data_IF_258290125562
#
_entry.id   IF_258290125562
#
_cell.length_a   1.000
_cell.length_b   1.000
_cell.length_c   1.000
_cell.angle_alpha   90.00
_cell.angle_beta   90.00
_cell.angle_gamma   90.00
#
_symmetry.space_group_name_H-M   'P 1'
#
loop_
_entity.id
_entity.type
_entity.pdbx_description
1 polymer ?
#
# COMPACT_ATOMS: atom_id res chain seq x y z
N UNK A 1 -18.15 -15.71 -4.38
CA UNK A 1 -18.91 -15.51 -3.27
C UNK A 1 -19.66 -13.94 -4.03
N UNK A 2 -20.70 -13.53 -4.30
CA UNK A 2 -21.15 -12.55 -5.21
C UNK A 2 -21.22 -10.98 -4.16
N UNK A 3 -21.34 -9.91 -4.94
CA UNK A 3 -21.36 -8.88 -4.88
C UNK A 3 -22.76 -8.44 -4.40
N UNK A 4 -23.78 -8.86 -4.58
CA UNK A 4 -25.26 -9.41 -4.99
C UNK A 4 -25.70 -9.58 -3.24
N UNK A 5 -24.60 -10.58 -2.19
CA UNK A 5 -24.62 -11.55 -1.16
C UNK A 5 -24.54 -9.86 -0.11
N UNK A 6 -24.16 -8.94 -0.26
CA UNK A 6 -24.01 -7.66 0.48
C UNK A 6 -24.97 -6.49 0.16
N UNK A 7 -25.64 -6.59 -0.42
CA UNK A 7 -26.85 -6.23 -1.30
C UNK A 7 -27.83 -5.61 0.34
N UNK A 8 -28.73 -7.10 0.71
CA UNK A 8 -29.65 -6.96 1.73
C UNK A 8 -29.12 -6.00 2.80
N UNK A 9 -27.43 -6.18 3.10
CA UNK A 9 -26.83 -4.95 4.35
C UNK A 9 -27.12 -3.91 3.83
N UNK A 10 -26.74 -3.56 2.92
CA UNK A 10 -26.44 -1.94 2.70
C UNK A 10 -27.73 -1.18 2.63
N UNK A 11 -28.82 -1.98 1.68
CA UNK A 11 -30.11 -1.16 2.18
C UNK A 11 -30.45 -1.10 3.25
N UNK A 12 -30.31 -1.56 4.63
CA UNK A 12 -30.63 -1.30 5.50
C UNK A 12 -29.56 -0.22 6.68
N UNK A 13 -28.31 -0.17 6.07
CA UNK A 13 -27.50 1.00 6.68
C UNK A 13 -28.08 2.25 6.24
N UNK A 14 -28.65 3.34 7.42
CA UNK A 14 -28.67 4.93 7.68
C UNK A 14 -27.64 5.43 7.78
N UNK A 15 -26.50 5.88 6.96
CA UNK A 15 -25.42 6.49 7.58
C UNK A 15 -25.09 7.33 6.87
N UNK A 16 -24.42 8.43 7.19
CA UNK A 16 -24.02 9.69 6.94
C UNK A 16 -22.98 9.14 5.33
N UNK A 17 -22.75 7.78 5.26
CA UNK A 17 -21.60 7.74 4.21
C UNK A 17 -22.66 6.67 3.25
N UNK A 18 -23.36 7.16 3.03
CA UNK A 18 -24.37 5.83 2.39
C UNK A 18 -24.35 5.97 0.88
N UNK A 19 -24.36 7.52 0.61
CA UNK A 19 -24.07 7.48 -1.42
C UNK A 19 -22.15 6.96 -1.19
N UNK A 20 -21.69 7.21 -0.84
CA UNK A 20 -20.45 6.57 -0.96
C UNK A 20 -19.85 5.12 -1.22
N UNK A 21 -20.63 4.34 -0.16
CA UNK A 21 -20.84 3.07 -0.03
C UNK A 21 -21.74 2.52 -1.60
N UNK A 22 -22.98 2.95 -1.51
CA UNK A 22 -24.13 2.93 -2.84
C UNK A 22 -22.77 3.14 -3.92
N UNK A 23 -22.33 4.07 -4.52
CA UNK A 23 -21.80 4.61 -5.32
C UNK A 23 -20.85 3.57 -5.81
N UNK A 24 -19.87 3.13 -4.96
CA UNK A 24 -18.91 2.29 -4.98
C UNK A 24 -19.50 0.62 -5.09
N UNK A 25 -20.41 -0.05 -4.61
CA UNK A 25 -21.15 -0.82 -4.90
C UNK A 25 -21.88 -0.53 -6.44
N UNK A 26 -22.63 0.20 -6.76
CA UNK A 26 -22.75 0.30 -8.27
C UNK A 26 -21.73 0.37 -9.44
N UNK A 27 -20.39 0.83 -9.08
CA UNK A 27 -19.74 1.45 -9.97
C UNK A 27 -18.68 -0.50 -9.88
N UNK A 28 -18.92 -1.20 -8.82
CA UNK A 28 -18.07 -2.81 -8.74
C UNK A 28 -19.57 -3.49 -9.53
N UNK A 29 -20.04 -3.15 -9.69
CA UNK A 29 -21.48 -3.49 -10.74
C UNK A 29 -20.91 -3.32 -12.13
N UNK A 30 -20.72 -2.88 -12.24
CA UNK A 30 -20.29 -1.47 -13.97
C UNK A 30 -18.84 -2.49 -14.35
N UNK A 31 -17.77 -2.44 -13.30
CA UNK A 31 -16.32 -3.30 -13.35
C UNK A 31 -16.92 -4.67 -13.61
N UNK A 32 -17.60 -5.72 -13.05
CA UNK A 32 -18.00 -6.28 -13.55
C UNK A 32 -18.64 -6.99 -14.67
N UNK A 33 -19.47 -6.37 -15.37
CA UNK A 33 -19.98 -5.86 -16.95
C UNK A 33 -18.75 -5.64 -17.72
N UNK A 34 -17.99 -4.90 -17.49
CA UNK A 34 -16.94 -4.06 -18.26
C UNK A 34 -16.15 -6.05 -18.36
N UNK A 35 -15.23 -6.25 -17.65
CA UNK A 35 -14.97 -7.30 -17.24
C UNK A 35 -15.35 -8.82 -17.94
N UNK A 36 -16.58 -8.60 -18.06
CA UNK A 36 -17.43 -9.94 -18.46
C UNK A 36 -17.40 -9.76 -20.25
N UNK A 37 -17.37 -8.60 -20.54
CA UNK A 37 -17.60 -8.27 -21.77
C UNK A 37 -16.64 -7.97 -22.40
N UNK A 38 -15.32 -7.90 -22.38
CA UNK A 38 -13.72 -8.27 -22.18
C UNK A 38 -13.74 -9.38 -22.83
N UNK A 39 -14.04 -10.70 -22.07
CA UNK A 39 -13.78 -11.76 -22.46
C UNK A 39 -14.70 -12.63 -23.71
N UNK A 40 -15.54 -11.52 -23.83
CA UNK A 40 -16.92 -12.04 -24.60
C UNK A 40 -16.83 -11.52 -26.16
N UNK A 41 -16.19 -10.20 -25.95
CA UNK A 41 -16.17 -9.30 -27.48
C UNK A 41 -14.41 -9.29 -28.35
N UNK A 42 -14.54 -10.33 -29.31
CA UNK A 42 -13.35 -10.54 -29.88
C UNK A 42 -13.20 -9.52 -30.62
N UNK A 43 -12.03 -8.79 -30.68
CA UNK A 43 -11.73 -7.55 -31.28
C UNK A 43 -9.97 -8.33 -31.90
N UNK A 44 -10.62 -7.25 -33.60
CA UNK A 44 -9.38 -8.00 -35.07
C UNK A 44 -8.67 -7.00 -35.31
N UNK A 45 -9.17 -5.82 -35.51
CA UNK A 45 -8.49 -4.54 -35.87
C UNK A 45 -7.69 -4.37 -34.88
N UNK A 46 -6.12 -3.56 -34.94
CA UNK A 46 -5.88 -2.82 -33.73
C UNK A 46 -6.20 -1.80 -32.82
N UNK A 47 -7.18 -1.05 -33.69
CA UNK A 47 -8.27 0.36 -33.17
C UNK A 47 -9.10 -0.40 -31.86
N UNK A 48 -10.15 -1.82 -32.32
CA UNK A 48 -10.77 -2.68 -31.03
C UNK A 48 -10.00 -3.05 -30.08
N UNK A 49 -8.33 -3.74 -31.02
CA UNK A 49 -7.79 -4.22 -29.71
C UNK A 49 -7.36 -3.20 -28.24
N UNK A 50 -6.73 -1.92 -28.90
CA UNK A 50 -6.83 -0.73 -28.15
C UNK A 50 -7.82 -0.35 -27.04
N UNK A 51 -8.78 -0.23 -27.90
CA UNK A 51 -10.29 0.32 -27.26
C UNK A 51 -10.56 -0.56 -25.90
N UNK A 52 -10.89 -2.09 -26.55
CA UNK A 52 -10.56 -3.00 -25.49
C UNK A 52 -10.35 -3.19 -24.47
N UNK A 53 -8.02 -2.94 -24.40
CA UNK A 53 -6.92 -3.19 -23.43
C UNK A 53 -7.67 -2.19 -22.33
N UNK A 54 -7.78 -0.70 -23.41
CA UNK A 54 -7.33 0.59 -22.43
C UNK A 54 -9.01 0.61 -21.62
N UNK A 55 -10.39 0.35 -22.37
CA UNK A 55 -11.43 -0.11 -21.52
C UNK A 55 -10.95 -1.01 -20.15
N UNK A 56 -10.07 -1.87 -20.66
CA UNK A 56 -10.66 -2.95 -19.27
C UNK A 56 -9.45 -2.39 -18.11
N UNK A 57 -8.53 -1.78 -18.91
CA UNK A 57 -7.48 -1.35 -17.50
C UNK A 57 -7.96 -0.06 -16.89
N UNK A 58 -9.05 0.74 -17.50
CA UNK A 58 -9.55 2.20 -16.62
C UNK A 58 -10.59 1.29 -15.91
N UNK A 59 -11.28 -0.03 -16.49
CA UNK A 59 -12.09 -0.70 -15.09
C UNK A 59 -11.86 -0.96 -14.38
N UNK A 60 -10.31 -1.99 -14.48
CA UNK A 60 -9.55 -2.01 -13.35
C UNK A 60 -9.32 -1.47 -11.88
N UNK A 61 -9.00 -0.29 -12.79
CA UNK A 61 -8.60 0.78 -11.93
C UNK A 61 -9.46 1.52 -10.87
N UNK A 62 -10.50 1.56 -11.79
CA UNK A 62 -11.46 2.47 -11.00
C UNK A 62 -12.00 0.84 -9.76
N UNK A 63 -12.67 -0.25 -10.35
CA UNK A 63 -12.56 -1.36 -9.62
C UNK A 63 -11.98 -1.38 -7.92
N UNK A 64 -10.86 -1.10 -8.32
CA UNK A 64 -9.50 -0.59 -7.18
C UNK A 64 -10.13 -0.19 -6.14
N UNK A 65 -10.20 1.58 -6.61
CA UNK A 65 -10.85 2.56 -5.80
C UNK A 65 -12.45 2.28 -5.23
N UNK A 66 -13.34 1.53 -5.95
CA UNK A 66 -14.62 1.25 -5.66
C UNK A 66 -14.57 0.43 -4.30
N UNK A 67 -13.60 -1.12 -4.36
CA UNK A 67 -13.20 -1.62 -3.69
C UNK A 67 -12.79 -0.77 -1.91
N UNK A 68 -11.79 0.05 -2.49
CA UNK A 68 -11.81 1.07 -1.00
C UNK A 68 -12.80 1.53 -0.19
N UNK A 69 -13.50 2.43 -1.57
CA UNK A 69 -14.75 3.40 -1.30
C UNK A 69 -15.81 2.40 -0.31
N UNK A 70 -16.07 1.36 -0.81
CA UNK A 70 -16.89 0.52 -0.42
C UNK A 70 -16.45 -0.46 0.77
N UNK A 71 -15.48 -0.66 1.33
CA UNK A 71 -14.77 -1.28 2.50
C UNK A 71 -14.87 0.46 3.32
N UNK A 72 -14.69 1.44 3.02
CA UNK A 72 -14.39 2.81 4.33
C UNK A 72 -15.81 2.93 4.44
N UNK A 73 -16.84 2.95 3.29
CA UNK A 73 -17.70 3.09 4.01
C UNK A 73 -18.43 2.08 4.82
N UNK A 74 -18.46 0.63 4.70
CA UNK A 74 -19.38 -0.02 5.37
C UNK A 74 -18.41 -0.20 7.01
N UNK A 75 -17.12 -0.14 7.23
CA UNK A 75 -16.51 -0.37 8.29
C UNK A 75 -15.77 1.14 8.96
N UNK A 76 -16.31 1.93 8.20
CA UNK A 76 -15.44 3.47 8.76
C UNK A 76 -13.92 3.87 8.49
N UNK A 77 -13.35 2.40 7.90
CA UNK A 77 -11.80 2.34 7.89
C UNK A 77 -11.28 1.71 6.77
N UNK A 78 -10.12 1.72 6.60
CA UNK A 78 -9.56 1.30 5.33
C UNK A 78 -8.64 -0.42 6.00
N UNK A 79 -9.37 -1.60 6.81
CA UNK A 79 -8.15 -2.27 7.46
C UNK A 79 -8.75 -3.55 6.60
N UNK A 80 -9.79 -3.55 6.05
CA UNK A 80 -9.87 -5.10 5.60
C UNK A 80 -9.52 -4.56 3.85
N UNK A 81 -9.13 -3.68 3.77
CA UNK A 81 -8.52 -3.25 2.07
C UNK A 81 -6.72 -2.97 2.29
N UNK A 82 -5.91 -3.80 1.28
CA UNK A 82 -4.66 -3.71 1.27
C UNK A 82 -4.52 -3.91 0.05
N UNK A 83 -4.73 -3.46 -0.67
CA UNK A 83 -4.52 -4.52 -2.74
C UNK A 83 -3.25 -3.76 -3.07
N UNK A 84 -2.30 -2.93 -2.50
CA UNK A 84 -0.89 -2.73 -2.47
C UNK A 84 -0.03 -3.77 -2.03
N UNK A 85 -0.42 -4.84 -1.15
CA UNK A 85 0.47 -5.86 -0.83
C UNK A 85 0.41 -7.11 -1.96
N UNK A 86 -0.50 -6.99 -3.11
CA UNK A 86 -0.57 -7.80 -3.98
C UNK A 86 0.19 -7.09 -5.23
N UNK A 87 1.70 -7.56 -5.93
CA UNK A 87 2.27 -7.19 -6.52
C UNK A 87 1.91 -6.83 -7.91
N UNK A 88 1.07 -8.08 -8.71
CA UNK A 88 0.04 -7.77 -9.74
C UNK A 88 -0.37 -6.35 -9.54
N UNK A 89 -1.44 -5.91 -8.74
CA UNK A 89 -2.60 -4.90 -8.24
C UNK A 89 -1.33 -3.76 -7.73
N UNK A 90 -0.27 -3.61 -7.69
CA UNK A 90 0.64 -2.48 -7.30
C UNK A 90 1.16 -2.17 -8.44
N UNK A 91 1.69 -2.99 -9.26
CA UNK A 91 1.80 -2.86 -10.64
C UNK A 91 0.72 -2.10 -11.61
N UNK A 92 -0.06 -2.78 -11.04
CA UNK A 92 -1.46 -2.10 -11.72
C UNK A 92 -1.78 -0.63 -11.84
N UNK A 93 -1.52 0.15 -10.66
CA UNK A 93 -0.96 1.65 -10.10
C UNK A 93 0.12 2.39 -11.82
N UNK A 94 0.99 1.43 -11.49
CA UNK A 94 2.12 1.97 -12.60
C UNK A 94 1.17 1.89 -14.04
N UNK A 95 0.98 1.41 -14.03
CA UNK A 95 0.28 0.52 -15.37
C UNK A 95 -0.34 2.04 -16.27
N UNK A 96 -1.58 2.09 -14.96
CA UNK A 96 -2.64 3.37 -15.03
C UNK A 96 -1.78 4.31 -15.53
N UNK A 97 -0.51 4.92 -14.47
CA UNK A 97 -0.21 6.24 -14.79
C UNK A 97 0.70 6.44 -16.08
N UNK A 98 1.72 4.53 -16.65
CA UNK A 98 2.22 5.27 -17.43
C UNK A 98 1.22 5.20 -19.04
N UNK A 99 0.42 4.60 -18.87
CA UNK A 99 -0.03 4.13 -20.28
C UNK A 99 -1.77 4.97 -20.55
N UNK A 100 -2.30 5.16 -19.67
CA UNK A 100 -3.91 5.40 -19.54
C UNK A 100 -4.12 7.07 -18.91
N UNK A 101 -3.25 7.34 -17.78
CA UNK A 101 -3.39 8.52 -16.99
C UNK A 101 -2.57 9.72 -18.00
N UNK A 102 -1.28 9.46 -17.80
CA UNK A 102 -0.56 10.75 -18.31
C UNK A 102 0.98 9.72 -19.32
N UNK A 103 0.69 9.32 -19.89
CA UNK A 103 1.90 8.44 -20.84
C UNK A 103 2.57 9.86 -21.85
N UNK A 104 2.24 10.78 -22.17
CA UNK A 104 3.21 11.34 -22.89
C UNK A 104 4.22 12.86 -21.93
N UNK A 105 3.40 12.52 -20.71
CA UNK A 105 4.29 13.74 -19.76
C UNK A 105 4.04 13.72 -18.38
N UNK A 106 4.48 12.14 -17.76
CA UNK A 106 4.49 11.69 -16.74
C UNK A 106 5.32 12.16 -15.88
N UNK A 107 4.75 13.40 -15.22
CA UNK A 107 5.82 14.58 -13.88
C UNK A 107 5.98 12.93 -13.02
N UNK A 108 7.19 12.29 -12.46
CA UNK A 108 7.65 12.06 -11.58
C UNK A 108 8.24 13.14 -10.11
N UNK A 109 8.19 12.57 -9.07
CA UNK A 109 9.30 13.66 -8.03
C UNK A 109 9.88 13.88 -8.85
N UNK A 110 10.45 15.47 -8.30
CA UNK A 110 11.90 16.10 -8.45
C UNK A 110 11.97 16.89 -10.39
N UNK A 111 10.81 16.54 -11.10
CA UNK A 111 10.78 17.01 -12.33
C UNK A 111 11.22 16.40 -13.37
N UNK A 112 11.45 14.74 -12.71
CA UNK A 112 11.73 13.68 -14.22
C UNK A 112 10.41 13.78 -14.44
N UNK A 113 10.78 13.16 -15.53
CA UNK A 113 9.69 13.12 -17.19
C UNK A 113 9.94 11.93 -17.74
N UNK A 114 8.70 11.22 -17.87
CA UNK A 114 8.15 9.94 -17.99
C UNK A 114 7.93 10.22 -19.58
N UNK A 115 8.06 9.57 -20.48
CA UNK A 115 7.51 8.87 -21.95
C UNK A 115 6.96 7.57 -22.25
N UNK A 116 5.74 7.18 -21.65
CA UNK A 116 5.80 6.08 -22.02
C UNK A 116 4.81 5.38 -23.37
N UNK A 117 5.48 4.75 -24.13
CA UNK A 117 5.08 4.15 -25.94
C UNK A 117 4.72 2.84 -25.46
N UNK A 118 3.38 2.41 -25.90
CA UNK A 118 2.94 1.17 -25.64
C UNK A 118 3.60 0.91 -27.19
N UNK A 119 4.19 -0.70 -27.35
CA UNK A 119 4.38 -1.51 -28.48
C UNK A 119 3.28 -1.66 -28.86
N UNK A 120 2.27 -1.27 -30.12
CA UNK A 120 1.22 -1.67 -30.82
C UNK A 120 1.76 -2.82 -31.45
N UNK A 121 2.72 -3.10 -32.30
CA UNK A 121 2.98 -4.29 -32.63
C UNK A 121 2.93 -5.62 -31.73
N UNK A 122 3.62 -5.62 -30.82
CA UNK A 122 3.48 -6.79 -29.67
C UNK A 122 1.82 -7.00 -28.72
N UNK A 123 1.06 -5.85 -29.04
CA UNK A 123 -0.29 -5.71 -28.28
C UNK A 123 -1.13 -6.97 -28.64
N UNK A 124 -1.70 -7.40 -27.87
CA UNK A 124 -2.80 -8.54 -28.09
C UNK A 124 -3.88 -8.60 -27.24
N UNK A 125 -5.05 -9.15 -27.21
CA UNK A 125 -6.11 -9.15 -26.67
C UNK A 125 -5.89 -10.47 -24.67
N UNK A 126 -4.36 -10.76 -24.80
CA UNK A 126 -3.82 -11.56 -23.60
C UNK A 126 -2.65 -10.69 -23.25
N UNK A 127 -1.97 -9.88 -24.00
CA UNK A 127 -0.41 -9.34 -23.48
C UNK A 127 -0.82 -7.68 -23.78
N UNK A 128 0.07 -6.64 -23.34
CA UNK A 128 0.36 -5.36 -23.07
C UNK A 128 1.60 -5.55 -23.12
N UNK A 129 2.57 -4.48 -23.77
CA UNK A 129 3.89 -4.48 -23.83
C UNK A 129 4.32 -3.00 -24.26
N UNK A 130 4.91 -2.82 -23.00
CA UNK A 130 5.49 -0.87 -23.40
C UNK A 130 6.59 -0.71 -22.59
N UNK A 131 7.17 0.73 -23.07
CA UNK A 131 8.74 0.80 -22.60
C UNK A 131 8.60 2.58 -22.18
N UNK A 132 8.88 2.55 -20.93
CA UNK A 132 9.01 4.27 -20.54
C UNK A 132 10.63 4.33 -20.70
N UNK A 133 10.51 6.03 -20.97
CA UNK A 133 12.19 6.65 -20.92
C UNK A 133 11.82 8.05 -19.55
N UNK A 134 12.27 7.55 -18.98
CA UNK A 134 12.60 8.39 -17.66
C UNK A 134 13.77 9.37 -18.03
N UNK A 135 13.50 10.14 -17.98
CA UNK A 135 14.34 11.73 -18.23
C UNK A 135 14.68 12.19 -16.66
N UNK A 136 16.11 12.45 -16.75
CA UNK A 136 16.65 12.97 -15.02
C UNK A 136 17.79 13.91 -15.72
N UNK A 137 18.06 14.93 -16.03
CA UNK A 137 19.34 15.94 -16.16
C UNK A 137 20.20 15.54 -16.98
N UNK A 138 19.55 15.20 -18.15
CA UNK A 138 20.70 14.71 -19.40
C UNK A 138 20.84 12.95 -19.41
N UNK A 139 20.39 12.39 -18.21
CA UNK A 139 20.23 10.41 -18.55
C UNK A 139 19.14 10.01 -18.82
N UNK A 140 18.67 9.26 -19.65
CA UNK A 140 17.63 8.36 -20.11
C UNK A 140 17.55 7.57 -19.53
N UNK A 141 16.66 6.56 -18.72
CA UNK A 141 16.71 5.58 -18.62
C UNK A 141 15.46 4.65 -19.01
N UNK A 142 15.58 3.77 -19.50
CA UNK A 142 14.76 2.85 -20.23
C UNK A 142 14.04 1.76 -19.19
N UNK A 143 12.56 1.79 -18.70
CA UNK A 143 11.79 0.81 -18.17
C UNK A 143 11.51 -0.16 -19.55
N UNK A 144 11.33 -1.76 -19.66
CA UNK A 144 10.63 -2.69 -19.72
C UNK A 144 9.64 -3.05 -19.33
N UNK A 145 8.19 -2.80 -19.86
CA UNK A 145 7.19 -3.60 -19.27
C UNK A 145 6.43 -4.76 -19.91
N UNK A 146 6.12 -5.97 -19.88
CA UNK A 146 5.41 -6.88 -20.35
C UNK A 146 4.38 -7.83 -19.09
N UNK A 147 3.09 -7.12 -19.45
CA UNK A 147 1.76 -7.73 -18.65
C UNK A 147 0.92 -8.10 -19.19
N UNK A 148 0.71 -9.15 -18.55
CA UNK A 148 -0.33 -10.12 -18.88
C UNK A 148 -1.62 -9.76 -18.34
N UNK A 149 -2.85 -9.66 -19.30
CA UNK A 149 -4.31 -9.25 -18.97
C UNK A 149 -4.55 -10.08 -18.38
N UNK A 150 -4.76 -11.59 -18.56
CA UNK A 150 -5.23 -12.43 -17.52
C UNK A 150 -4.87 -12.57 -16.65
N UNK A 151 -3.31 -12.07 -16.10
CA UNK A 151 -2.81 -12.34 -14.69
C UNK A 151 -3.46 -11.39 -13.79
N UNK A 152 -3.75 -10.06 -14.59
CA UNK A 152 -4.25 -8.63 -13.61
C UNK A 152 -5.62 -8.48 -13.71
N UNK A 153 -6.62 -9.31 -14.45
CA UNK A 153 -8.24 -9.80 -13.91
C UNK A 153 -7.74 -10.52 -13.02
N UNK A 154 -7.35 -11.72 -12.64
CA UNK A 154 -7.53 -13.01 -11.80
C UNK A 154 -6.98 -12.07 -10.37
N UNK A 155 -6.24 -11.44 -10.85
CA UNK A 155 -5.22 -10.55 -8.99
C UNK A 155 -6.50 -10.04 -8.63
N UNK A 156 -7.50 -8.97 -9.80
CA UNK A 156 -8.21 -8.03 -9.01
C UNK A 156 -9.64 -8.85 -8.93
N UNK A 157 -10.00 -10.24 -9.35
CA UNK A 157 -11.01 -11.09 -8.86
C UNK A 157 -10.55 -11.63 -7.42
N UNK A 158 -9.49 -11.68 -7.23
CA UNK A 158 -9.04 -12.68 -6.11
C UNK A 158 -8.85 -11.94 -4.97
N UNK A 159 -8.75 -10.35 -5.36
CA UNK A 159 -8.69 -9.40 -4.07
C UNK A 159 -10.27 -8.77 -3.77
N UNK A 160 -10.73 -8.70 -5.08
CA UNK A 160 -12.56 -8.12 -4.74
C UNK A 160 -13.15 -9.70 -4.04
N UNK A 161 -12.90 -11.06 -4.50
CA UNK A 161 -13.73 -11.69 -3.67
C UNK A 161 -13.14 -12.05 -2.25
N UNK A 162 -11.85 -12.23 -1.92
CA UNK A 162 -11.58 -11.57 -0.51
C UNK A 162 -12.32 -10.44 -0.08
N UNK A 163 -11.82 -9.67 -0.25
CA UNK A 163 -12.28 -8.27 0.19
C UNK A 163 -13.86 -8.37 0.50
N UNK A 164 -14.91 -9.17 -0.23
CA UNK A 164 -16.36 -8.76 -0.21
C UNK A 164 -16.50 -10.29 0.60
N UNK A 165 -16.07 -10.69 1.18
CA UNK A 165 -16.19 -12.01 1.67
C UNK A 165 -16.08 -11.72 3.40
N UNK A 166 -14.43 -10.90 3.47
CA UNK A 166 -14.48 -9.97 4.70
C UNK A 166 -15.23 -8.74 5.34
N UNK A 167 -15.83 -8.54 4.41
CA UNK A 167 -16.95 -7.30 4.56
C UNK A 167 -18.26 -7.69 4.90
N UNK A 168 -18.67 -9.07 4.32
CA UNK A 168 -19.70 -9.98 4.23
C UNK A 168 -19.36 -10.05 5.95
N UNK A 169 -18.41 -10.96 6.48
CA UNK A 169 -18.55 -11.41 7.76
C UNK A 169 -18.68 -10.31 8.82
N UNK A 170 -17.77 -9.35 8.57
CA UNK A 170 -17.69 -7.74 9.01
C UNK A 170 -19.21 -7.52 9.43
N UNK A 171 -20.44 -7.10 8.43
CA UNK A 171 -21.84 -7.29 8.34
C UNK A 171 -22.49 -7.89 9.48
N UNK A 172 -22.04 -9.15 9.31
CA UNK A 172 -22.64 -10.34 9.82
C UNK A 172 -22.46 -9.99 12.00
N UNK A 173 -21.06 -9.54 12.01
CA UNK A 173 -20.33 -10.02 13.22
C UNK A 173 -20.85 -8.39 14.01
N UNK A 174 -21.54 -8.70 15.21
CA UNK A 174 -21.42 -7.88 16.04
C UNK A 174 -20.10 -7.53 17.49
N UNK A 175 -18.98 -6.75 16.90
CA UNK A 175 -17.76 -6.62 17.46
C UNK A 175 -17.83 -5.60 18.10
N UNK A 176 -17.66 -5.44 19.11
CA UNK A 176 -17.26 -4.55 20.26
C UNK A 176 -16.68 -5.06 21.92
N UNK A 177 -15.85 -4.25 22.27
CA UNK A 177 -15.22 -4.76 23.59
C UNK A 177 -14.40 -6.03 23.54
N UNK A 178 -13.61 -6.23 22.78
CA UNK A 178 -12.79 -7.28 22.48
C UNK A 178 -11.34 -7.66 23.70
N UNK A 179 -10.38 -7.89 23.81
CA UNK A 179 -9.19 -8.48 24.45
C UNK A 179 -8.20 -8.12 23.58
N UNK A 180 -8.38 -7.72 21.80
CA UNK A 180 -7.21 -7.61 21.20
C UNK A 180 -6.71 -6.36 21.39
N UNK A 181 -6.94 -5.33 21.62
CA UNK A 181 -6.11 -3.84 22.68
C UNK A 181 -5.19 -3.96 23.76
N UNK A 182 -5.95 -4.60 24.48
CA UNK A 182 -4.99 -5.33 26.06
C UNK A 182 -4.10 -6.12 25.57
N UNK A 183 -4.31 -7.23 24.44
CA UNK A 183 -3.24 -7.98 24.34
C UNK A 183 -1.80 -7.17 23.77
N UNK A 184 -2.46 -6.55 23.06
CA UNK A 184 -1.30 -5.67 21.57
C UNK A 184 -0.72 -4.72 22.97
N UNK A 185 -1.16 -4.31 23.78
CA UNK A 185 -0.83 -3.53 24.91
C UNK A 185 0.09 -3.93 25.63
N UNK A 186 -0.01 -4.99 25.98
CA UNK A 186 0.93 -6.10 26.68
C UNK A 186 2.05 -6.75 26.04
N UNK A 187 1.74 -6.60 24.64
CA UNK A 187 3.33 -6.91 23.70
C UNK A 187 3.91 -5.68 23.79
N UNK A 188 3.48 -4.61 23.41
CA UNK A 188 4.40 -3.25 23.55
C UNK A 188 5.12 -2.77 25.24
N UNK A 189 4.40 -4.01 26.17
CA UNK A 189 5.52 -3.34 27.29
C UNK A 189 6.34 -4.63 27.79
N UNK A 190 5.75 -6.01 26.99
CA UNK A 190 6.44 -7.09 27.38
C UNK A 190 7.53 -7.29 26.57
N UNK A 191 7.36 -7.22 25.58
CA UNK A 191 7.89 -7.72 24.10
C UNK A 191 7.87 -9.16 23.76
N UNK A 192 7.08 -9.95 24.27
CA UNK A 192 7.06 -11.85 24.10
C UNK A 192 6.43 -11.88 22.99
N UNK A 193 7.00 -12.43 22.31
CA UNK A 193 7.07 -13.20 20.90
C UNK A 193 5.41 -14.42 20.90
N UNK A 194 5.20 -14.76 22.02
CA UNK A 194 4.28 -15.45 21.97
C UNK A 194 3.03 -15.14 22.12
N UNK A 195 2.90 -13.42 22.34
CA UNK A 195 1.89 -13.08 22.25
C UNK A 195 1.78 -12.25 20.99
N UNK A 196 2.52 -12.69 19.55
CA UNK A 196 1.78 -12.41 18.64
C UNK A 196 1.08 -13.35 17.71
N UNK A 197 0.94 -14.63 18.44
CA UNK A 197 0.38 -15.74 18.08
C UNK A 197 -0.86 -15.98 18.64
N UNK A 198 -0.95 -15.45 20.24
CA UNK A 198 -2.13 -15.58 20.88
C UNK A 198 -3.13 -14.12 19.64
N UNK A 199 -2.61 -12.86 19.98
CA UNK A 199 -2.97 -11.84 19.33
C UNK A 199 -3.93 -12.20 17.98
N UNK A 200 -2.89 -12.66 17.00
CA UNK A 200 -3.30 -13.48 15.29
C UNK A 200 -4.79 -14.60 16.15
N UNK A 201 -4.68 -15.14 16.36
CA UNK A 201 -5.64 -16.30 16.93
C UNK A 201 -6.76 -15.67 17.36
N UNK A 202 -6.95 -14.84 18.04
CA UNK A 202 -7.80 -13.99 18.99
C UNK A 202 -8.86 -13.05 17.79
N UNK A 203 -7.34 -12.84 17.04
CA UNK A 203 -8.07 -11.41 15.74
C UNK A 203 -9.50 -12.30 14.69
N UNK A 204 -8.71 -13.83 14.59
CA UNK A 204 -9.59 -14.59 13.58
C UNK A 204 -10.82 -15.24 14.42
N UNK A 205 -10.36 -15.55 15.67
CA UNK A 205 -11.81 -15.58 16.22
C UNK A 205 -12.64 -15.05 16.54
N UNK A 206 -12.79 -13.57 16.42
CA UNK A 206 -13.39 -12.68 16.89
C UNK A 206 -14.10 -11.93 15.59
N UNK A 207 -13.06 -11.86 14.99
CA UNK A 207 -13.43 -11.02 13.42
C UNK A 207 -14.13 -11.86 12.05
N UNK A 208 -13.44 -13.40 11.98
CA UNK A 208 -13.84 -14.67 11.09
C UNK A 208 -12.97 -14.45 10.30
N UNK A 209 -12.09 -13.38 10.47
CA UNK A 209 -11.45 -12.78 8.69
C UNK A 209 -9.58 -13.13 8.68
N UNK A 210 -9.57 -13.94 7.68
CA UNK A 210 -8.15 -14.85 7.30
C UNK A 210 -7.49 -14.64 6.58
N UNK A 211 -7.49 -12.97 5.89
CA UNK A 211 -7.30 -12.24 4.87
C UNK A 211 -6.04 -11.64 5.37
N UNK A 212 -4.37 -12.52 4.57
CA UNK A 212 -3.50 -11.45 4.86
C UNK A 212 -3.18 -10.54 4.65
N UNK A 213 -3.83 -10.00 3.68
CA UNK A 213 -4.03 -8.32 3.29
C UNK A 213 -4.55 -7.49 4.53
N UNK A 214 -5.12 -8.05 5.27
CA UNK A 214 -6.24 -7.29 6.07
C UNK A 214 -4.57 -6.97 6.67
N UNK A 215 -5.38 -5.36 7.05
CA UNK A 215 -3.85 -4.03 7.79
C UNK A 215 -3.61 -4.64 8.95
N UNK A 216 -4.88 -5.22 9.84
CA UNK A 216 -4.05 -6.11 11.29
C UNK A 216 -3.03 -7.30 11.13
N UNK A 217 -3.17 -8.06 10.24
CA UNK A 217 -2.57 -9.15 10.12
C UNK A 217 -1.18 -9.21 9.10
N UNK A 218 -1.23 -8.21 8.18
CA UNK A 218 -0.11 -7.22 7.60
C UNK A 218 0.62 -7.09 8.27
N UNK A 219 0.12 -6.08 9.74
CA UNK A 219 0.71 -5.12 10.40
C UNK A 219 1.55 -5.98 11.08
N UNK A 220 0.79 -6.98 11.94
CA UNK A 220 1.65 -8.24 12.51
C UNK A 220 2.74 -9.00 12.09
N UNK A 221 2.33 -9.07 10.82
CA UNK A 221 3.77 -10.08 10.12
C UNK A 221 5.13 -9.24 9.64
N UNK A 222 4.82 -7.79 9.87
CA UNK A 222 6.07 -7.07 10.04
C UNK A 222 6.78 -6.43 11.21
N UNK A 223 5.51 -6.88 12.45
CA UNK A 223 6.38 -6.79 14.15
C UNK A 223 6.66 -7.90 14.02
N UNK A 224 6.32 -9.33 13.70
CA UNK A 224 7.54 -10.31 13.46
C UNK A 224 8.78 -10.54 12.69
N UNK A 225 8.65 -10.01 11.87
CA UNK A 225 9.98 -9.33 11.64
C UNK A 225 11.35 -8.20 12.07
N UNK A 226 10.28 -7.54 12.56
CA UNK A 226 11.27 -6.38 13.64
C UNK A 226 11.70 -7.33 14.50
N UNK A 227 11.23 -8.77 15.46
CA UNK A 227 11.62 -9.25 16.49
C UNK A 227 12.26 -10.02 16.11
N UNK A 228 12.49 -9.90 14.95
CA UNK A 228 13.67 -11.29 14.37
C UNK A 228 14.95 -10.50 13.77
N UNK A 229 14.71 -8.80 13.88
CA UNK A 229 15.69 -8.19 13.23
C UNK A 229 16.65 -7.44 14.47
N UNK A 230 17.97 -8.28 14.32
CA UNK A 230 19.30 -7.60 15.17
C UNK A 230 20.57 -6.98 14.33
N UNK A 231 20.68 -5.90 14.84
CA UNK A 231 21.88 -5.31 14.22
C UNK A 231 23.13 -5.19 15.22
N UNK A 232 24.52 -5.49 14.73
CA UNK A 232 25.83 -5.33 15.73
C UNK A 232 25.65 -3.73 16.19
N UNK A 233 25.58 -2.80 15.52
CA UNK A 233 25.85 -1.58 15.28
C UNK A 233 24.46 -0.77 16.36
N UNK A 234 25.58 -0.93 17.48
CA UNK A 234 24.02 0.00 18.78
C UNK A 234 22.73 1.21 18.18
N UNK A 235 23.79 1.77 17.59
CA UNK A 235 22.62 3.17 17.23
C UNK A 235 21.51 2.46 15.78
N UNK A 236 21.58 1.07 15.24
CA UNK A 236 20.77 0.95 13.97
C UNK A 236 19.44 0.15 14.94
N UNK A 237 20.58 -0.82 15.91
CA UNK A 237 19.75 -1.73 16.70
C UNK A 237 18.59 -0.69 17.68
N UNK A 238 18.95 0.10 17.99
CA UNK A 238 18.02 1.20 18.53
C UNK A 238 16.91 1.66 17.76
N UNK A 239 17.45 2.17 16.30
CA UNK A 239 16.40 2.30 15.46
C UNK A 239 15.10 0.94 15.37
N UNK A 240 16.05 -0.28 14.52
CA UNK A 240 15.11 -1.60 14.51
C UNK A 240 14.17 -1.26 15.59
N UNK A 241 14.18 -1.42 17.64
CA UNK A 241 13.44 -1.39 18.14
C UNK A 241 12.40 0.05 18.24
N UNK A 242 12.90 1.03 17.52
CA UNK A 242 12.25 2.12 17.44
C UNK A 242 11.53 1.52 16.65
N UNK A 243 11.45 1.02 15.37
CA UNK A 243 10.74 0.09 13.84
C UNK A 243 9.51 -0.14 14.72
N UNK A 244 9.87 -1.51 15.61
CA UNK A 244 9.04 -2.08 16.34
C UNK A 244 7.77 -1.53 17.40
N UNK A 245 8.28 -0.38 18.06
CA UNK A 245 7.31 0.26 18.84
C UNK A 245 6.38 0.51 17.93
N UNK A 246 6.79 2.13 16.91
CA UNK A 246 6.22 2.42 16.35
C UNK A 246 5.05 1.33 15.29
N UNK A 247 5.25 0.03 14.96
CA UNK A 247 4.61 -0.95 14.62
C UNK A 247 3.57 -1.68 15.27
N UNK A 248 4.17 -1.47 16.52
CA UNK A 248 2.42 -2.22 17.67
C UNK A 248 1.63 -1.19 17.69
N UNK A 249 2.62 0.24 18.11
CA UNK A 249 1.54 1.21 18.34
C UNK A 249 0.01 1.25 17.05
N UNK A 250 1.36 1.32 15.56
CA UNK A 250 -0.21 1.17 14.73
C UNK A 250 -0.78 0.41 14.90
N UNK A 251 -0.65 -1.29 15.45
CA UNK A 251 -1.56 -2.15 15.70
C UNK A 251 -2.20 -2.13 16.18
N UNK A 252 -2.12 -0.84 17.56
CA UNK A 252 -2.99 -0.90 18.77
C UNK A 252 -3.69 -0.07 18.47
N UNK A 253 -3.92 0.94 17.66
CA UNK A 253 -4.71 1.97 16.95
C UNK A 253 -5.41 0.95 16.32
N UNK A 254 -5.20 0.44 15.20
CA UNK A 254 -6.17 -0.32 14.12
C UNK A 254 -7.06 -1.31 15.09
N UNK A 255 -6.72 -2.21 16.44
CA UNK A 255 -7.45 -2.46 17.10
C UNK A 255 -8.61 -1.90 18.00
N UNK A 256 -7.87 -0.73 18.15
CA UNK A 256 -9.09 0.85 19.20
C UNK A 256 -10.12 0.63 18.04
N UNK A 257 -9.53 1.41 17.01
CA UNK A 257 -10.65 1.38 15.60
C UNK A 257 -11.50 0.64 15.64
N UNK A 258 -11.43 -0.75 15.34
CA UNK A 258 -12.54 -2.01 15.32
C UNK A 258 -13.11 -2.10 16.57
N UNK A 259 -12.92 -1.78 17.61
CA UNK A 259 -13.14 -2.05 19.01
C UNK A 259 -14.04 -1.21 19.10
N UNK A 260 -14.27 0.09 18.82
CA UNK A 260 -14.01 1.68 18.27
C UNK A 260 -14.25 2.34 19.74
N UNK A 261 -13.02 2.18 20.00
CA UNK A 261 -12.50 2.37 21.68
C UNK A 261 -11.44 3.97 21.23
N UNK A 262 -11.62 4.76 22.13
CA UNK A 262 -10.45 6.09 22.13
C UNK A 262 -9.99 6.06 23.36
N UNK A 263 -8.42 5.37 22.81
CA UNK A 263 -7.65 5.37 24.11
C UNK A 263 -6.36 6.05 23.83
N UNK A 264 -5.39 6.52 24.26
CA UNK A 264 -4.44 7.56 24.32
C UNK A 264 -2.98 6.18 23.17
N UNK A 265 -2.49 6.80 22.53
CA UNK A 265 -1.36 6.42 21.79
C UNK A 265 -0.32 6.25 22.73
N UNK A 266 0.63 4.75 22.99
CA UNK A 266 2.01 5.03 23.79
C UNK A 266 2.76 6.11 23.09
N UNK A 267 4.09 6.33 23.55
CA UNK A 267 4.47 7.45 22.77
C UNK A 267 5.85 6.28 22.96
N UNK A 268 6.59 6.49 21.22
CA UNK A 268 8.22 5.38 21.34
C UNK A 268 9.27 6.73 21.10
N UNK A 269 9.98 6.77 22.45
CA UNK A 269 11.14 7.96 21.86
C UNK A 269 11.83 7.89 20.49
N UNK A 270 11.79 8.93 19.94
CA UNK A 270 12.95 9.38 18.80
C UNK A 270 13.98 8.81 18.96
N UNK A 271 14.79 8.00 18.23
CA UNK A 271 16.43 7.25 18.40
C UNK A 271 17.06 8.61 17.56
N UNK A 272 18.40 8.82 18.54
CA UNK A 272 19.24 9.99 17.94
C UNK A 272 19.55 9.75 16.59
N UNK A 273 19.87 8.78 15.87
CA UNK A 273 19.71 8.55 14.23
C UNK A 273 18.79 9.45 13.66
N UNK A 274 17.98 8.94 14.20
CA UNK A 274 16.15 9.40 13.29
C UNK A 274 16.26 10.57 13.33
N UNK A 275 16.03 10.89 14.80
CA UNK A 275 16.15 12.74 15.37
C UNK A 275 17.47 13.51 14.40
N UNK A 276 18.37 12.93 13.94
CA UNK A 276 20.01 13.74 13.08
C UNK A 276 19.16 13.97 11.89
N UNK A 277 18.68 12.81 11.34
CA UNK A 277 18.10 12.53 10.17
C UNK A 277 16.90 13.49 9.55
N UNK A 278 15.73 13.67 11.15
CA UNK A 278 14.46 14.57 10.56
C UNK A 278 15.04 16.04 10.82
N UNK A 279 16.17 16.21 11.71
CA UNK A 279 17.22 17.96 11.77
C UNK A 279 17.51 18.04 10.28
N UNK A 280 18.16 17.14 9.68
CA UNK A 280 18.91 17.48 8.10
C UNK A 280 17.73 17.57 6.89
N UNK A 281 16.35 16.77 7.31
CA UNK A 281 15.34 17.41 6.37
C UNK A 281 14.61 18.79 6.46
N UNK A 282 14.68 18.81 8.01
CA UNK A 282 13.61 20.36 8.06
C UNK A 282 14.86 21.46 7.90
N UNK A 283 16.49 21.43 7.49
CA UNK A 283 17.06 22.10 7.17
C UNK A 283 17.19 22.25 5.49
N UNK A 284 16.60 21.15 4.55
CA UNK A 284 16.55 21.04 3.51
C UNK A 284 15.42 20.48 3.15
N UNK A 285 14.10 21.35 2.89
CA UNK A 285 12.97 21.20 2.47
C UNK A 285 12.90 20.77 0.90
N UNK A 286 13.97 21.53 0.19
CA UNK A 286 13.80 20.91 -1.32
C UNK A 286 14.16 18.99 -1.70
N UNK A 287 14.87 18.80 -0.51
CA UNK A 287 14.83 17.07 -0.71
C UNK A 287 13.64 16.30 -0.22
N UNK A 288 12.49 16.87 0.20
CA UNK A 288 11.42 16.33 0.82
C UNK A 288 10.75 15.53 -0.06
N UNK A 289 10.75 15.39 -1.26
CA UNK A 289 10.03 15.19 -2.62
C UNK A 289 11.27 13.66 -2.96
N UNK A 290 12.50 13.40 -2.52
CA UNK A 290 13.12 12.43 -2.36
C UNK A 290 12.43 11.14 -1.16
N UNK A 291 11.91 11.60 -0.25
CA UNK A 291 11.24 10.61 0.62
C UNK A 291 10.19 9.63 0.21
N UNK A 292 9.67 10.32 -1.07
CA UNK A 292 8.25 9.51 -1.65
C UNK A 292 8.19 8.34 -1.50
N UNK A 293 9.24 7.59 -2.41
CA UNK A 293 9.01 6.57 -2.59
C UNK A 293 10.84 5.48 -1.67
N UNK A 294 10.88 6.02 -0.60
CA UNK A 294 11.73 5.65 0.14
C UNK A 294 11.38 4.26 0.56
N UNK A 295 10.27 3.59 0.80
CA UNK A 295 9.51 2.63 1.63
C UNK A 295 9.03 1.76 0.21
N UNK A 296 9.26 1.75 -1.00
CA UNK A 296 8.89 0.72 -1.85
C UNK A 296 10.48 0.41 -2.88
N UNK A 297 10.33 -0.53 -2.82
CA UNK A 297 11.55 -1.53 -3.15
C UNK A 297 12.02 -1.39 -4.66
N UNK A 298 10.35 -2.21 -5.19
CA UNK A 298 10.27 -1.99 -6.81
C UNK A 298 10.07 -0.48 -7.07
N UNK A 299 9.96 0.56 -6.43
CA UNK A 299 9.88 1.48 -7.28
C UNK A 299 11.09 1.98 -8.50
N UNK A 300 11.08 1.83 -9.62
CA UNK A 300 12.16 2.75 -10.46
C UNK A 300 12.68 3.55 -9.54
N UNK A 301 12.34 4.74 -8.95
CA UNK A 301 13.45 5.77 -8.18
C UNK A 301 13.90 5.53 -7.42
N UNK A 302 13.23 4.20 -6.46
CA UNK A 302 14.01 4.40 -5.23
C UNK A 302 15.67 4.19 -4.91
N UNK A 303 15.78 3.42 -5.90
CA UNK A 303 17.53 4.31 -5.47
C UNK A 303 18.46 4.78 -6.03
N UNK A 304 17.62 6.08 -6.84
CA UNK A 304 17.85 7.37 -7.08
C UNK A 304 18.05 8.13 -6.12
N UNK A 305 16.88 8.42 -5.25
CA UNK A 305 16.03 8.98 -4.56
C UNK A 305 17.06 8.74 -3.08
N UNK A 306 17.72 7.34 -2.69
CA UNK A 306 18.45 7.52 -1.83
C UNK A 306 19.81 7.71 -2.12
N UNK A 307 20.09 7.43 -3.41
CA UNK A 307 21.82 8.70 -3.80
C UNK A 307 21.60 10.13 -3.40
N UNK A 308 20.42 10.49 -4.28
CA UNK A 308 20.05 11.56 -4.05
C UNK A 308 20.23 12.59 -2.65
N UNK A 309 19.89 12.22 -1.59
CA UNK A 309 19.63 12.10 0.34
C UNK A 309 21.01 12.12 0.28
N UNK A 310 22.26 10.57 -0.04
CA UNK A 310 23.12 10.65 0.33
C UNK A 310 24.24 11.98 0.22
N UNK A 311 23.73 12.34 -0.94
CA UNK A 311 24.98 13.49 -2.02
C UNK A 311 24.78 14.90 -1.57
N UNK A 312 23.73 15.05 -0.10
CA UNK A 312 23.26 16.46 -0.02
C UNK A 312 23.53 16.25 1.56
N UNK A 313 24.80 15.31 2.32
CA UNK A 313 24.61 15.18 4.07
C UNK A 313 26.01 14.63 4.10
N UNK A 314 26.53 15.64 4.93
CA UNK A 314 28.03 15.34 5.80
C UNK A 314 27.94 14.45 6.82
N UNK A 315 26.18 14.61 7.51
CA UNK A 315 26.38 14.25 8.68
C UNK A 315 26.60 12.66 8.89
N UNK A 316 27.43 12.13 9.80
CA UNK A 316 27.60 10.78 9.75
C UNK A 316 26.37 9.69 10.05
N UNK A 317 25.38 10.23 11.39
CA UNK A 317 24.09 9.77 11.69
C UNK A 317 23.37 9.82 10.08
N UNK A 318 23.25 10.51 9.16
CA UNK A 318 22.26 10.49 8.24
C UNK A 318 23.02 9.81 7.23
N UNK A 319 24.19 9.76 6.68
CA UNK A 319 25.14 9.04 6.23
C UNK A 319 24.45 7.69 6.57
N UNK A 320 24.79 7.11 7.57
CA UNK A 320 24.65 5.80 8.22
C UNK A 320 23.07 5.12 7.71
N UNK A 321 22.02 6.07 8.26
CA UNK A 321 20.82 5.69 8.02
C UNK A 321 20.26 5.33 6.70
N UNK A 322 20.74 6.19 5.64
CA UNK A 322 20.53 6.24 4.21
C UNK A 322 21.34 5.04 4.14
N UNK A 323 22.50 4.64 4.18
CA UNK A 323 23.60 3.64 4.01
C UNK A 323 22.59 2.10 4.44
N UNK A 324 22.30 2.46 5.46
CA UNK A 324 21.15 1.46 6.18
C UNK A 324 20.40 0.49 5.41
N UNK A 325 19.48 1.84 4.46
CA UNK A 325 18.15 1.49 4.07
C UNK A 325 19.16 0.83 2.52
N UNK A 326 19.86 1.67 2.23
CA UNK A 326 20.41 1.35 0.86
C UNK A 326 20.75 -0.11 0.62
N UNK A 327 21.58 -0.53 1.49
CA UNK A 327 22.23 -1.79 1.89
C UNK A 327 21.10 -3.02 1.63
N UNK A 328 19.64 -2.56 2.05
CA UNK A 328 18.77 -3.92 2.32
C UNK A 328 18.06 -4.71 1.09
N UNK A 329 18.78 -5.98 1.37
CA UNK A 329 17.84 -6.77 0.20
C UNK A 329 16.50 -6.94 -0.08
N UNK A 330 15.78 -6.96 1.25
CA UNK A 330 14.31 -7.44 1.69
C UNK A 330 13.32 -6.36 1.65
N UNK A 331 12.61 -6.26 0.98
CA UNK A 331 11.91 -5.29 0.21
C UNK A 331 11.30 -4.56 1.49
N UNK A 332 10.68 -5.94 3.09
CA UNK A 332 9.95 -5.65 4.18
C UNK A 332 10.66 -4.73 5.24
N UNK A 333 12.16 -4.88 4.68
CA UNK A 333 12.59 -4.26 5.84
C UNK A 333 13.39 -2.52 5.12
N UNK A 334 13.29 -2.72 4.07
CA UNK A 334 13.26 -1.09 3.11
C UNK A 334 11.69 -0.78 3.43
N UNK A 335 10.86 -1.23 3.30
CA UNK A 335 9.36 -0.52 3.83
C UNK A 335 9.31 -0.01 5.14
N UNK A 336 9.83 -1.11 5.63
CA UNK A 336 10.22 -0.33 7.38
C UNK A 336 10.99 1.03 7.65
N UNK A 337 12.02 1.20 7.40
CA UNK A 337 12.79 1.57 7.49
C UNK A 337 12.22 3.11 6.58
N UNK A 338 11.93 2.72 5.08
CA UNK A 338 11.84 4.31 4.39
C UNK A 338 10.71 4.80 4.82
N UNK A 339 9.46 4.03 5.27
CA UNK A 339 8.24 4.63 5.98
C UNK A 339 8.37 4.80 7.45
N UNK A 340 9.49 4.90 7.83
CA UNK A 340 9.99 5.41 9.46
C UNK A 340 10.49 7.03 8.92
N UNK A 341 11.37 6.94 7.94
CA UNK A 341 12.37 7.90 7.42
C UNK A 341 11.18 9.31 6.50
N UNK A 342 9.97 8.39 6.12
CA UNK A 342 8.68 9.57 5.55
C UNK A 342 7.97 10.01 6.65
N UNK A 343 7.79 9.54 7.44
CA UNK A 343 6.89 9.85 8.65
C UNK A 343 7.50 10.90 9.29
N UNK A 344 8.17 11.59 8.66
CA UNK A 344 8.71 13.06 9.03
C UNK A 344 7.92 14.42 8.93
N UNK A 345 7.52 14.81 9.72
CA UNK A 345 6.22 16.22 9.49
C UNK A 345 7.24 17.28 9.50
N UNK A 346 7.46 18.70 8.32
CA UNK A 346 8.49 19.77 8.14
C UNK A 346 7.52 20.50 9.74
N UNK A 347 8.75 21.51 10.22
CA UNK A 347 7.92 22.59 10.71
C UNK A 347 7.31 23.69 10.15
N UNK A 348 5.88 24.21 10.28
CA UNK A 348 5.59 24.82 9.65
C UNK A 348 6.72 26.37 9.79
N UNK A 349 6.99 26.80 8.97
CA UNK A 349 8.05 28.09 8.27
C UNK A 349 6.74 29.05 9.08
N UNK A 350 7.47 29.53 10.33
CA UNK A 350 6.40 30.65 11.21
C UNK A 350 6.43 31.88 10.06
#
# INVERSE_FOLDING_TARGET
MSLKDLRPFLDKMNNGRNHRMISAYLMLENVDLMVDRYFKFEAFEKGDILLKVFGLLQALFVGVDSLYDLSIGITANKYYININQNKIMHQLKYIRNDIVGHPTNRTYDQGKIGFSILDLDQLTNENLKYKTYVYDKNVIDTVFQDVSIAKLIRAYHLEKDVLLKDLLVFLKTDVGGTILPELIFDLYQTRQMHLLEKIEKTFYDVYGVKNPNHRLIWRLNLVKVCFKWHEEDLELETFVNYILSTQIIKLYKIALDLDRRRLNLPYAKVPKILSATYKFLDKNHDLLPYLENLHDFDHPLHKHDVNVLLSHTESPYVIKLFNFLNNQTDETKVYLIGSTIKAFVPRKKS
#
